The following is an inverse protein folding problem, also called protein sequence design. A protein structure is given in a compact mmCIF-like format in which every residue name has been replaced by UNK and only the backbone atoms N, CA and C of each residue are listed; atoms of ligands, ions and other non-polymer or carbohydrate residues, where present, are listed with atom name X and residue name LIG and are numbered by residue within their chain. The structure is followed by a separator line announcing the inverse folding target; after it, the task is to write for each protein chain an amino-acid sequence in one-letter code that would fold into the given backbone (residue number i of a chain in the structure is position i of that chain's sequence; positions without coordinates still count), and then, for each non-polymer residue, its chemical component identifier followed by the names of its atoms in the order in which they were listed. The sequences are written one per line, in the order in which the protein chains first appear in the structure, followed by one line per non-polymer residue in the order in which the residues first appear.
data_IF_608059873379
#
_entry.id   IF_608059873379
#
_cell.length_a   1.000
_cell.length_b   1.000
_cell.length_c   1.000
_cell.angle_alpha   90.00
_cell.angle_beta   90.00
_cell.angle_gamma   90.00
#
_symmetry.space_group_name_H-M   'P 1'
#
loop_
_entity.id
_entity.type
_entity.pdbx_description
1 polymer ?
#
# COMPACT_ATOMS: atom_id res chain seq x y z
N UNK A 1 -5.00 13.13 -8.45
CA UNK A 1 -5.25 12.55 -7.43
C UNK A 1 -3.84 11.90 -7.51
N UNK A 2 -3.03 11.94 -6.74
CA UNK A 2 -1.82 11.07 -7.03
C UNK A 2 -2.48 9.61 -6.54
N UNK A 3 -2.74 8.33 -7.28
CA UNK A 3 -2.73 7.48 -6.37
C UNK A 3 -1.42 6.59 -6.71
N UNK A 4 -1.39 6.04 -5.29
CA UNK A 4 0.01 4.86 -4.98
C UNK A 4 -0.71 3.69 -5.37
N UNK A 5 -0.45 3.02 -6.07
CA UNK A 5 -0.81 1.33 -6.68
C UNK A 5 0.30 0.68 -6.14
N UNK A 6 -0.16 -0.55 -4.80
CA UNK A 6 0.96 -1.67 -4.46
C UNK A 6 1.40 -2.46 -6.06
N UNK A 7 2.54 -2.74 -5.66
CA UNK A 7 2.81 -4.12 -6.64
C UNK A 7 2.08 -5.45 -5.60
N UNK A 8 1.84 -6.35 -6.87
CA UNK A 8 1.41 -7.29 -5.81
C UNK A 8 2.30 -8.75 -7.08
N UNK A 9 2.36 -9.91 -6.29
CA UNK A 9 2.25 -11.03 -7.59
C UNK A 9 1.37 -11.90 -7.59
N UNK A 10 1.28 -12.35 -8.63
CA UNK A 10 0.55 -13.22 -9.34
C UNK A 10 0.88 -14.33 -8.56
N UNK A 11 0.27 -15.84 -8.55
CA UNK A 11 0.86 -17.30 -8.30
C UNK A 11 1.77 -17.47 -9.35
N UNK A 12 1.47 -17.22 -10.53
CA UNK A 12 2.65 -17.57 -11.33
C UNK A 12 3.75 -16.95 -11.41
N UNK A 13 3.98 -15.71 -10.49
CA UNK A 13 4.97 -15.31 -10.11
C UNK A 13 5.25 -13.74 -11.25
N UNK A 14 4.64 -13.52 -11.80
CA UNK A 14 4.02 -11.82 -12.45
C UNK A 14 3.73 -10.68 -11.46
N UNK A 15 4.92 -9.53 -11.50
CA UNK A 15 3.84 -8.38 -10.91
C UNK A 15 2.82 -7.69 -11.41
N UNK A 16 2.08 -7.19 -11.01
CA UNK A 16 1.02 -6.52 -11.32
C UNK A 16 0.39 -5.11 -10.07
N UNK A 17 -0.42 -4.55 -11.02
CA UNK A 17 -0.62 -3.56 -9.99
C UNK A 17 -1.76 -3.64 -9.36
N UNK A 18 -1.87 -3.88 -7.81
CA UNK A 18 -2.93 -3.98 -6.85
C UNK A 18 -4.33 -3.49 -6.69
N UNK A 19 -5.31 -4.00 -6.18
CA UNK A 19 -6.24 -3.16 -5.97
C UNK A 19 -6.08 -1.64 -4.76
N UNK A 20 -5.33 -2.31 -3.81
CA UNK A 20 -4.94 -1.43 -2.83
C UNK A 20 -3.85 -2.52 -1.54
N UNK A 21 -3.45 -1.45 -1.09
CA UNK A 21 -2.19 -2.17 0.31
C UNK A 21 -2.96 -2.33 1.28
N UNK A 22 -2.62 -3.71 1.83
CA UNK A 22 -2.76 -4.58 3.13
C UNK A 22 -3.00 -3.35 4.20
N UNK A 23 -3.47 -4.62 4.86
CA UNK A 23 -3.67 -3.65 6.64
C UNK A 23 -2.17 -3.90 7.27
N UNK A 24 -1.97 -4.99 7.35
CA UNK A 24 -0.33 -4.79 7.62
C UNK A 24 0.49 -3.93 6.91
N UNK A 25 0.67 -3.65 5.83
CA UNK A 25 1.28 -2.61 5.11
C UNK A 25 1.17 -1.13 5.30
N UNK A 26 0.05 -1.05 5.56
CA UNK A 26 -0.57 0.22 5.96
C UNK A 26 0.14 0.56 7.86
N UNK A 27 -0.14 -0.76 8.38
CA UNK A 27 0.55 -0.75 9.96
C UNK A 27 2.47 -0.18 9.64
N UNK A 28 2.66 -0.84 8.78
CA UNK A 28 4.23 -1.00 9.09
C UNK A 28 4.48 0.11 8.15
N UNK A 29 3.74 1.01 7.37
CA UNK A 29 4.46 2.26 7.14
C UNK A 29 3.87 3.42 7.97
N UNK A 30 3.13 2.96 9.44
CA UNK A 30 3.22 3.67 10.42
C UNK A 30 1.88 4.68 10.50
N UNK A 31 1.06 4.02 10.00
CA UNK A 31 -0.09 4.86 9.79
C UNK A 31 -1.50 4.47 9.76
N UNK A 32 -2.38 5.01 10.48
CA UNK A 32 -3.95 4.35 10.44
C UNK A 32 -4.66 3.66 9.08
N UNK A 33 -5.52 3.05 9.44
CA UNK A 33 -6.48 3.24 8.48
C UNK A 33 -7.61 3.91 8.07
N UNK A 34 -7.64 5.09 8.88
CA UNK A 34 -8.65 6.08 9.08
C UNK A 34 -7.06 7.39 7.57
N UNK A 35 -6.61 7.46 8.40
CA UNK A 35 -5.37 8.59 7.72
C UNK A 35 -5.11 7.96 6.08
N UNK A 36 -5.35 6.83 5.77
CA UNK A 36 -4.79 5.99 5.04
C UNK A 36 -6.21 6.53 3.34
N UNK A 37 -7.35 6.04 4.66
CA UNK A 37 -8.62 6.85 3.89
C UNK A 37 -8.41 8.17 3.21
N UNK A 38 -7.88 9.37 4.29
CA UNK A 38 -8.13 10.51 4.37
C UNK A 38 -6.94 11.07 3.18
N UNK A 39 -5.54 10.42 3.24
CA UNK A 39 -4.84 10.40 2.19
C UNK A 39 -5.04 9.84 0.68
N UNK A 40 -6.38 9.24 0.44
CA UNK A 40 -6.62 8.61 -0.43
C UNK A 40 -5.73 7.42 -1.20
N UNK A 41 -5.41 6.50 -0.17
CA UNK A 41 -4.31 5.27 -0.24
C UNK A 41 -5.75 4.10 -0.05
N UNK A 42 -5.27 3.27 -1.75
CA UNK A 42 -6.33 2.39 -2.16
C UNK A 42 -6.14 1.23 -0.36
N UNK A 43 -7.22 0.68 0.27
CA UNK A 43 -6.39 -0.40 0.92
C UNK A 43 -7.57 -1.92 0.59
N UNK A 44 -7.10 -2.83 0.45
CA UNK A 44 -7.33 -4.19 0.54
C UNK A 44 -6.85 -5.23 1.59
N UNK A 45 -8.37 -5.26 2.03
CA UNK A 45 -8.66 -5.32 3.61
C UNK A 45 -8.51 -7.08 3.61
N UNK A 46 -8.48 -7.88 2.57
CA UNK A 46 -9.15 -9.30 2.28
C UNK A 46 -7.35 -9.86 2.10
N UNK A 47 -6.34 -8.75 1.32
CA UNK A 47 -4.69 -9.32 1.11
C UNK A 47 -4.02 -9.12 2.41
N UNK A 48 -3.49 -11.05 2.33
CA UNK A 48 -2.80 -10.83 3.86
C UNK A 48 -1.32 -11.23 3.47
N UNK A 49 -0.66 -10.83 1.93
CA UNK A 49 0.56 -10.39 1.67
C UNK A 49 1.00 -9.62 2.39
N UNK A 50 2.02 -9.55 2.96
CA UNK A 50 3.16 -7.88 2.91
C UNK A 50 4.38 -7.78 2.07
N UNK A 51 4.69 -6.84 0.99
CA UNK A 51 5.56 -6.61 0.59
C UNK A 51 6.20 -5.66 1.08
N UNK A 52 7.61 -5.75 1.52
CA UNK A 52 8.41 -4.46 1.96
C UNK A 52 8.60 -3.66 0.92
N UNK A 53 8.95 -3.49 -0.35
CA UNK A 53 8.61 -2.53 -1.49
C UNK A 53 7.53 -2.21 -1.68
N UNK A 54 6.29 -2.39 -1.21
CA UNK A 54 5.10 -1.70 -0.67
C UNK A 54 4.50 -0.77 0.36
N UNK A 55 5.47 -1.26 1.31
CA UNK A 55 5.59 -0.22 2.72
C UNK A 55 6.77 0.71 2.42
N UNK A 56 7.76 0.43 1.27
CA UNK A 56 8.64 2.03 1.17
C UNK A 56 8.09 2.41 0.28
N UNK A 57 7.33 2.27 -0.79
CA UNK A 57 6.28 2.84 -1.37
C UNK A 57 5.46 3.98 -0.60
N UNK A 58 4.65 3.20 0.20
CA UNK A 58 4.21 4.03 1.39
C UNK A 58 4.87 4.95 1.88
N UNK A 59 6.04 4.87 2.21
CA UNK A 59 6.68 5.73 3.20
C UNK A 59 7.10 7.15 2.59
N UNK A 60 7.00 6.49 0.91
CA UNK A 60 8.19 7.72 0.17
C UNK A 60 6.87 8.61 -0.10
N UNK A 61 5.71 8.07 0.15
CA UNK A 61 4.16 8.74 -0.15
C UNK A 61 3.91 9.60 0.69
N UNK A 62 4.20 9.22 1.67
CA UNK A 62 4.43 9.83 3.24
C UNK A 62 5.00 11.15 3.42
N UNK A 63 6.60 10.86 3.05
CA UNK A 63 7.55 11.79 2.98
C UNK A 63 7.89 12.99 2.10
N UNK A 64 6.79 12.97 0.42
CA UNK A 64 6.81 13.23 -0.26
C UNK A 64 5.54 14.60 0.29
N UNK A 65 4.73 14.05 0.66
CA UNK A 65 3.79 15.27 1.29
C UNK A 65 4.12 16.28 2.13
N UNK A 66 5.46 16.43 2.80
CA UNK A 66 6.14 17.66 3.75
C UNK A 66 7.06 18.60 2.82
#
# INVERSE_FOLDING_TARGET
MRAIEPIVKSPKGHLRKGKGFSLEEIKKAGISLQEAKKLGVPIDKRRKSIREENVKMLKEFLSNSS
#
